data_IF_669673834665
#
_entry.id   IF_669673834665
#
_cell.length_a   1.000
_cell.length_b   1.000
_cell.length_c   1.000
_cell.angle_alpha   90.00
_cell.angle_beta   90.00
_cell.angle_gamma   90.00
#
_symmetry.space_group_name_H-M   'P 1'
#
loop_
_entity.id
_entity.type
_entity.pdbx_description
1 polymer ?
#
# COMPACT_ATOMS: atom_id res chain seq x y z
N UNK A 1 21.27 -45.07 8.76
CA UNK A 1 22.68 -44.95 8.03
C UNK A 1 22.31 -43.49 8.13
N UNK A 2 23.31 -42.78 8.59
CA UNK A 2 23.36 -41.31 8.32
C UNK A 2 23.70 -40.81 6.82
N UNK A 3 23.46 -39.62 6.79
CA UNK A 3 24.43 -38.42 5.51
C UNK A 3 23.88 -37.30 6.38
N UNK A 4 25.19 -36.44 6.94
CA UNK A 4 25.13 -35.42 7.26
C UNK A 4 26.13 -33.80 6.58
N UNK A 5 26.55 -33.22 6.60
CA UNK A 5 26.74 -31.53 6.14
C UNK A 5 26.22 -31.14 4.84
N UNK A 6 25.97 -29.67 4.45
CA UNK A 6 26.71 -28.65 5.27
C UNK A 6 25.83 -27.45 4.20
N UNK A 7 26.33 -25.78 5.18
CA UNK A 7 26.66 -25.71 6.27
C UNK A 7 26.37 -23.94 6.48
N UNK A 8 25.75 -23.77 7.38
CA UNK A 8 26.43 -22.55 8.23
C UNK A 8 26.27 -21.02 7.37
N UNK A 9 25.15 -19.87 7.67
CA UNK A 9 26.04 -18.82 7.62
C UNK A 9 24.85 -18.31 9.06
N UNK A 10 25.76 -17.03 9.50
CA UNK A 10 25.84 -16.66 10.91
C UNK A 10 24.57 -15.09 10.93
N UNK A 11 23.63 -15.35 11.90
CA UNK A 11 23.85 -14.26 12.42
C UNK A 11 23.20 -14.15 14.05
N UNK A 12 23.53 -13.15 14.39
CA UNK A 12 23.24 -12.73 16.12
C UNK A 12 22.12 -13.29 17.15
N UNK A 13 22.22 -14.22 18.05
CA UNK A 13 21.80 -14.24 18.83
C UNK A 13 20.73 -12.81 19.70
N UNK A 14 19.90 -12.61 19.66
CA UNK A 14 19.25 -11.39 20.84
C UNK A 14 18.25 -11.92 21.34
N UNK A 15 18.17 -12.55 22.23
CA UNK A 15 17.15 -12.66 23.70
C UNK A 15 15.99 -13.20 23.17
N UNK A 16 15.74 -14.57 23.05
CA UNK A 16 14.34 -15.37 23.29
C UNK A 16 13.66 -15.03 24.85
N UNK A 17 12.41 -13.71 24.86
CA UNK A 17 11.46 -13.72 25.53
C UNK A 17 10.02 -14.57 24.96
N UNK A 18 9.70 -15.85 25.62
CA UNK A 18 8.69 -16.63 25.71
C UNK A 18 7.34 -16.39 25.40
N UNK A 19 6.49 -15.95 24.34
CA UNK A 19 5.26 -15.72 24.51
C UNK A 19 4.78 -16.50 23.58
N UNK A 20 3.91 -17.44 24.38
CA UNK A 20 3.07 -18.18 23.44
C UNK A 20 1.80 -17.80 22.74
N UNK A 21 1.57 -16.67 21.46
CA UNK A 21 0.85 -16.50 21.30
C UNK A 21 0.26 -17.02 20.28
N UNK A 22 -0.69 -17.85 19.80
CA UNK A 22 -1.14 -18.75 19.13
C UNK A 22 -0.64 -17.97 17.38
N UNK A 23 0.30 -17.85 16.88
CA UNK A 23 0.29 -17.80 15.51
C UNK A 23 -0.67 -17.88 14.20
N UNK A 24 -1.44 -17.06 14.49
CA UNK A 24 -2.48 -17.24 13.27
C UNK A 24 -1.99 -17.25 11.76
N UNK A 25 -1.82 -18.38 11.15
CA UNK A 25 -1.13 -17.81 10.22
C UNK A 25 -2.07 -17.04 8.86
N UNK A 26 -1.76 -16.18 8.13
CA UNK A 26 -2.72 -15.37 7.57
C UNK A 26 -2.35 -16.05 5.56
N UNK A 27 -3.35 -16.47 5.29
CA UNK A 27 -3.79 -17.01 4.20
C UNK A 27 -3.79 -15.83 3.18
N UNK A 28 -3.55 -14.63 3.22
CA UNK A 28 -3.66 -13.07 2.25
C UNK A 28 -1.84 -12.72 2.23
N UNK A 29 -1.10 -13.03 3.14
CA UNK A 29 0.20 -12.70 3.37
C UNK A 29 1.15 -13.88 3.15
N UNK A 30 0.76 -15.07 3.05
CA UNK A 30 1.25 -16.23 2.72
C UNK A 30 2.42 -16.11 4.36
N UNK A 31 2.22 -15.77 5.79
CA UNK A 31 3.11 -15.50 6.65
C UNK A 31 2.46 -16.23 8.04
N UNK A 32 3.27 -16.45 8.70
CA UNK A 32 3.18 -16.84 10.48
C UNK A 32 2.77 -15.46 11.16
N UNK A 33 3.58 -14.30 10.26
CA UNK A 33 3.77 -13.55 11.28
C UNK A 33 2.77 -12.53 10.87
N UNK A 34 1.97 -12.60 10.20
CA UNK A 34 0.31 -11.25 9.67
C UNK A 34 0.95 -10.51 8.88
N UNK A 35 0.84 -9.17 9.21
CA UNK A 35 1.08 -8.50 7.34
C UNK A 35 2.60 -8.55 7.53
N UNK A 36 3.25 -8.56 6.38
CA UNK A 36 4.92 -8.55 6.53
C UNK A 36 4.81 -7.09 6.85
N UNK A 37 6.04 -6.21 7.18
CA UNK A 37 6.58 -4.68 7.46
C UNK A 37 6.73 -4.51 6.44
N UNK A 38 5.88 -3.19 6.13
CA UNK A 38 5.71 -2.21 4.90
C UNK A 38 6.84 -1.22 4.81
N UNK A 39 7.90 -1.31 5.74
CA UNK A 39 9.40 -1.15 5.90
C UNK A 39 10.31 -2.39 4.86
N UNK A 40 9.75 -2.85 4.45
CA UNK A 40 10.70 -3.92 3.47
C UNK A 40 10.78 -3.40 2.72
N UNK A 41 12.22 -3.56 1.80
CA UNK A 41 12.42 -3.36 0.44
C UNK A 41 11.60 -4.49 -0.42
N UNK A 42 10.92 -4.05 -1.74
CA UNK A 42 10.48 -5.16 -2.61
C UNK A 42 11.41 -5.02 -3.72
N UNK A 43 11.32 -6.38 -4.32
CA UNK A 43 12.08 -6.73 -5.47
C UNK A 43 11.43 -5.93 -6.51
N UNK A 44 9.93 -6.28 -6.54
CA UNK A 44 9.34 -5.99 -7.67
C UNK A 44 8.35 -4.64 -7.55
N UNK A 45 8.21 -3.92 -8.77
CA UNK A 45 7.43 -2.75 -8.86
C UNK A 45 6.36 -2.26 -9.49
N UNK A 46 5.15 -1.75 -10.04
CA UNK A 46 4.26 -1.84 -10.69
C UNK A 46 4.48 -0.84 -11.87
N UNK A 47 4.83 -0.94 -13.22
CA UNK A 47 4.93 -0.11 -13.93
C UNK A 47 3.19 0.17 -14.76
N UNK A 48 2.54 0.80 -14.52
CA UNK A 48 1.40 1.26 -15.05
C UNK A 48 1.01 0.96 -16.73
N UNK A 49 2.29 1.44 -17.12
CA UNK A 49 2.35 2.00 -18.56
C UNK A 49 2.71 0.51 -19.36
N UNK A 50 3.15 -0.54 -18.50
CA UNK A 50 3.52 -1.50 -19.36
C UNK A 50 2.50 -2.82 -19.09
N UNK A 51 2.23 -3.00 -17.62
CA UNK A 51 1.64 -4.08 -17.07
C UNK A 51 0.18 -4.18 -17.45
N UNK A 52 -0.22 -3.25 -17.42
CA UNK A 52 -1.97 -3.05 -18.03
C UNK A 52 -2.19 -4.05 -18.84
N UNK A 53 -2.70 -5.26 -18.66
CA UNK A 53 -2.67 -6.03 -19.56
C UNK A 53 -4.50 -6.30 -19.48
N UNK A 54 -4.84 -7.16 -20.73
CA UNK A 54 -6.15 -7.47 -20.73
C UNK A 54 -5.98 -8.58 -19.94
N UNK A 55 -7.17 -9.02 -19.01
CA UNK A 55 -7.06 -10.00 -18.12
C UNK A 55 -8.14 -10.72 -18.38
N UNK A 56 -8.49 -12.27 -17.52
CA UNK A 56 -10.24 -13.15 -17.72
C UNK A 56 -11.16 -12.17 -17.35
N UNK A 57 -11.06 -11.38 -15.71
CA UNK A 57 -11.67 -11.03 -15.17
C UNK A 57 -12.24 -8.92 -16.24
N UNK A 58 -13.51 -9.02 -16.01
CA UNK A 58 -14.18 -8.29 -16.96
C UNK A 58 -14.64 -7.08 -15.45
N UNK A 59 -14.87 -7.57 -13.95
CA UNK A 59 -15.40 -7.00 -13.20
C UNK A 59 -14.17 -6.85 -12.25
N UNK A 60 -14.50 -5.79 -11.15
CA UNK A 60 -13.86 -5.85 -9.40
C UNK A 60 -14.08 -7.46 -9.40
N UNK A 61 -12.60 -7.75 -8.84
CA UNK A 61 -11.88 -6.91 -8.13
C UNK A 61 -10.43 -6.91 -9.00
N UNK A 62 -9.64 -5.46 -8.30
CA UNK A 62 -8.32 -5.60 -9.04
C UNK A 62 -7.31 -6.56 -8.04
N UNK A 63 -6.36 -6.79 -9.36
CA UNK A 63 -5.25 -7.70 -8.69
C UNK A 63 -4.30 -6.94 -8.08
N UNK A 64 -4.32 -8.20 -6.41
CA UNK A 64 -3.41 -7.34 -5.56
C UNK A 64 -1.59 -7.60 -5.79
N UNK A 65 -1.34 -8.81 -6.80
CA UNK A 65 -0.06 -8.59 -7.03
C UNK A 65 0.64 -7.94 -8.16
N UNK A 66 -0.81 -7.67 -8.74
CA UNK A 66 -0.28 -6.69 -10.15
C UNK A 66 -0.23 -5.12 -9.53
N UNK A 67 -0.76 -4.84 -8.40
CA UNK A 67 -0.74 -3.69 -7.43
C UNK A 67 0.94 -3.66 -7.07
N UNK A 68 1.11 -4.78 -6.94
CA UNK A 68 2.78 -5.41 -6.30
C UNK A 68 3.74 -5.32 -7.10
N UNK A 69 3.20 -5.25 -8.62
CA UNK A 69 4.38 -5.35 -9.79
C UNK A 69 4.80 -7.09 -9.65
N UNK A 70 4.56 -7.92 -9.29
CA UNK A 70 4.59 -9.76 -9.07
C UNK A 70 3.64 -10.76 -9.85
N UNK A 71 2.91 -10.13 -10.32
CA UNK A 71 1.53 -10.87 -10.62
C UNK A 71 2.09 -11.79 -12.35
N UNK A 72 2.47 -13.24 -12.17
CA UNK A 72 2.58 -14.00 -13.39
C UNK A 72 1.57 -14.51 -14.00
N UNK A 73 0.43 -13.86 -13.55
CA UNK A 73 -0.69 -15.20 -14.55
C UNK A 73 -0.64 -14.38 -15.94
N UNK A 74 -0.52 -13.12 -16.19
CA UNK A 74 -1.24 -12.44 -17.03
C UNK A 74 -2.68 -12.04 -17.70
N UNK A 75 -2.67 -12.35 -19.05
CA UNK A 75 -4.35 -12.66 -19.43
C UNK A 75 -4.88 -13.42 -18.48
N UNK A 76 -4.18 -14.65 -18.52
CA UNK A 76 -5.10 -16.04 -17.56
C UNK A 76 -5.49 -15.52 -16.07
N UNK A 77 -5.39 -14.10 -15.68
CA UNK A 77 -5.55 -13.70 -14.33
C UNK A 77 -7.18 -13.45 -14.14
N UNK A 78 -7.72 -13.68 -12.77
CA UNK A 78 -8.81 -13.55 -12.34
C UNK A 78 -9.32 -12.38 -11.74
N UNK A 79 -8.36 -11.40 -11.67
CA UNK A 79 -8.27 -10.26 -11.29
C UNK A 79 -8.19 -9.02 -12.24
N UNK A 80 -8.51 -7.70 -12.11
CA UNK A 80 -7.99 -6.67 -13.31
C UNK A 80 -6.64 -6.60 -12.81
N UNK A 81 -6.14 -6.09 -13.85
CA UNK A 81 -4.96 -5.30 -14.20
C UNK A 81 -4.70 -4.05 -14.83
N UNK A 82 -5.37 -3.38 -13.85
CA UNK A 82 -5.44 -1.96 -14.16
C UNK A 82 -5.60 -1.05 -12.97
N UNK A 83 -5.38 0.15 -13.21
CA UNK A 83 -5.54 1.31 -11.86
C UNK A 83 -6.75 1.09 -11.80
N UNK A 84 -7.05 1.51 -10.41
CA UNK A 84 -8.45 1.90 -10.05
C UNK A 84 -9.32 2.73 -11.27
N UNK A 85 -10.10 2.79 -11.06
CA UNK A 85 -11.56 4.00 -12.12
C UNK A 85 -12.48 4.16 -11.61
N UNK A 86 -13.31 5.03 -11.26
CA UNK A 86 -14.55 5.27 -10.49
C UNK A 86 -15.83 4.30 -10.48
N UNK A 87 -15.89 3.55 -11.53
CA UNK A 87 -16.19 2.51 -11.73
C UNK A 87 -16.40 1.31 -10.74
N UNK A 88 -15.34 1.23 -10.10
CA UNK A 88 -14.55 0.47 -8.90
C UNK A 88 -15.01 1.32 -7.65
N UNK A 89 -15.94 1.78 -7.75
CA UNK A 89 -16.59 2.82 -6.88
C UNK A 89 -17.79 1.88 -6.00
N UNK A 90 -18.51 1.18 -7.04
CA UNK A 90 -19.45 0.06 -6.80
C UNK A 90 -19.49 -0.82 -5.72
N UNK A 91 -18.02 -1.10 -5.55
CA UNK A 91 -17.75 -2.66 -4.69
C UNK A 91 -18.49 -2.17 -3.18
N UNK A 92 -19.17 -3.33 -2.28
CA UNK A 92 -19.58 -3.24 -1.25
C UNK A 92 -18.34 -2.04 -0.22
N UNK A 93 -19.14 -1.37 0.94
CA UNK A 93 -17.93 -0.80 1.78
C UNK A 93 -17.34 -1.61 2.68
N UNK A 94 -17.77 -3.06 3.08
CA UNK A 94 -16.59 -3.92 3.49
C UNK A 94 -15.59 -4.26 2.91
N UNK A 95 -15.44 -4.58 1.84
CA UNK A 95 -14.49 -4.92 1.13
C UNK A 95 -13.16 -3.87 0.65
N UNK A 96 -12.04 -3.56 0.53
CA UNK A 96 -11.33 -2.86 -0.22
C UNK A 96 -11.31 -3.06 -1.87
N UNK A 97 -10.52 -2.55 -2.71
CA UNK A 97 -10.63 -2.45 -4.14
C UNK A 97 -9.88 -4.10 -4.87
N UNK A 98 -9.08 -5.00 -3.64
CA UNK A 98 -8.61 -6.16 -3.88
C UNK A 98 -9.79 -7.48 -3.54
N UNK A 99 -10.84 -6.82 -3.08
CA UNK A 99 -11.74 -7.96 -2.00
C UNK A 99 -11.47 -8.94 -1.27
N UNK A 100 -10.62 -7.86 -0.23
CA UNK A 100 -10.05 -8.13 0.89
C UNK A 100 -11.43 -7.74 1.98
N UNK A 101 -11.58 -8.25 3.31
CA UNK A 101 -12.15 -7.04 3.92
C UNK A 101 -11.56 -6.22 4.66
N UNK A 102 -12.64 -5.04 4.80
CA UNK A 102 -11.67 -4.43 5.60
C UNK A 102 -11.32 -4.01 6.76
N UNK A 103 -12.11 -4.53 7.67
CA UNK A 103 -11.85 -5.00 9.32
C UNK A 103 -10.29 -5.95 9.01
N UNK A 104 -10.40 -6.73 8.09
CA UNK A 104 -8.84 -7.78 8.44
C UNK A 104 -7.88 -6.79 8.18
N UNK A 105 -7.56 -5.38 7.90
CA UNK A 105 -6.61 -5.03 7.26
C UNK A 105 -5.64 -3.75 8.60
N UNK A 106 -6.45 -4.03 9.85
CA UNK A 106 -6.13 -2.92 10.63
C UNK A 106 -7.31 -2.27 10.92
N UNK A 107 -7.05 -1.46 12.07
CA UNK A 107 -7.80 0.18 12.60
C UNK A 107 -7.80 0.94 11.80
N UNK A 108 -6.87 1.33 11.44
CA UNK A 108 -6.85 2.28 9.87
C UNK A 108 -7.20 2.36 9.04
N UNK A 109 -7.65 0.95 8.39
CA UNK A 109 -8.60 0.37 7.60
C UNK A 109 -10.38 0.72 7.51
N UNK A 110 -10.64 0.67 9.06
CA UNK A 110 -12.30 0.51 9.39
C UNK A 110 -12.48 2.05 9.26
N UNK A 111 -11.28 2.82 9.58
CA UNK A 111 -11.36 4.44 9.68
C UNK A 111 -12.84 5.02 8.36
N UNK A 112 -13.83 4.62 8.25
CA UNK A 112 -14.97 5.01 7.08
C UNK A 112 -14.64 5.54 5.72
N UNK A 113 -14.74 6.72 5.30
CA UNK A 113 -14.26 7.16 3.95
C UNK A 113 -13.00 7.59 3.80
N UNK A 114 -12.40 7.41 4.77
CA UNK A 114 -10.64 8.01 4.69
C UNK A 114 -10.28 7.74 3.32
N UNK A 115 -9.55 8.90 2.36
CA UNK A 115 -8.93 8.92 1.08
C UNK A 115 -7.71 8.85 1.31
N UNK A 116 -6.96 9.44 2.20
CA UNK A 116 -5.85 10.04 2.81
C UNK A 116 -4.80 9.30 3.10
N UNK A 117 -4.14 9.75 2.53
CA UNK A 117 -2.55 8.47 2.75
C UNK A 117 -1.19 9.72 2.99
N UNK A 118 -0.37 9.05 4.03
CA UNK A 118 0.49 9.92 4.34
C UNK A 118 2.18 9.56 4.44
N UNK A 119 2.58 10.05 3.62
CA UNK A 119 4.00 9.74 3.15
C UNK A 119 4.87 10.57 4.10
N UNK A 120 5.81 9.57 4.54
CA UNK A 120 6.95 9.31 6.02
C UNK A 120 8.17 10.20 5.56
N UNK A 121 8.90 11.11 5.63
CA UNK A 121 9.61 12.24 5.57
C UNK A 121 10.07 11.61 3.68
N UNK A 122 9.18 12.59 2.88
CA UNK A 122 9.70 12.10 1.56
C UNK A 122 10.37 13.14 1.15
N UNK A 123 11.50 12.32 0.40
CA UNK A 123 12.99 12.91 0.14
C UNK A 123 12.49 13.91 -1.66
N UNK A 124 11.58 13.97 -1.51
CA UNK A 124 11.11 14.97 -3.01
C UNK A 124 9.21 14.97 -3.01
N UNK A 125 8.61 15.91 -2.12
CA UNK A 125 7.59 15.97 -2.36
C UNK A 125 6.54 15.76 -3.54
N UNK A 126 7.47 16.90 -4.52
CA UNK A 126 6.24 17.49 -5.84
C UNK A 126 6.65 15.60 -6.57
N UNK A 127 7.66 14.95 -6.43
CA UNK A 127 7.92 13.38 -6.90
C UNK A 127 6.57 12.77 -6.47
N UNK A 128 6.51 12.71 -5.32
CA UNK A 128 5.85 11.60 -4.79
C UNK A 128 4.41 12.13 -5.36
N UNK A 129 3.48 13.29 -5.29
CA UNK A 129 2.95 14.19 -5.87
C UNK A 129 2.38 13.74 -7.66
N UNK A 130 3.57 13.60 -8.08
CA UNK A 130 3.43 13.51 -9.68
C UNK A 130 2.71 12.08 -9.83
N UNK A 131 3.65 11.01 -8.84
CA UNK A 131 3.36 9.28 -9.05
C UNK A 131 1.51 9.12 -8.57
N UNK A 132 1.58 10.32 -7.65
CA UNK A 132 -0.32 10.25 -6.64
C UNK A 132 -0.99 10.33 -7.90
N UNK A 133 -0.65 11.46 -8.62
CA UNK A 133 -1.32 12.22 -9.81
C UNK A 133 -1.99 10.84 -10.85
N UNK A 134 -0.72 10.25 -11.21
CA UNK A 134 -0.75 8.55 -12.25
C UNK A 134 -1.45 7.61 -11.70
N UNK A 135 -1.89 7.56 -10.63
CA UNK A 135 -2.59 6.36 -9.70
C UNK A 135 -4.25 6.83 -9.91
N UNK A 136 -4.62 8.41 -9.56
CA UNK A 136 -5.92 8.97 -10.13
C UNK A 136 -5.89 9.81 -8.98
N UNK A 137 -7.44 10.91 -9.43
CA UNK A 137 -7.39 12.03 -8.90
C UNK A 137 -7.40 12.40 -7.66
N UNK A 138 -6.33 13.33 -6.90
CA UNK A 138 -5.69 13.73 -6.20
C UNK A 138 -6.26 15.40 -5.47
N UNK A 139 -6.46 15.72 -4.62
CA UNK A 139 -6.75 16.55 -3.81
C UNK A 139 -5.95 16.79 -2.89
N UNK A 140 -5.10 17.77 -3.01
CA UNK A 140 -3.92 17.65 -2.11
C UNK A 140 -3.79 18.61 -0.80
N UNK A 141 -2.99 18.10 -0.13
CA UNK A 141 -2.67 18.69 1.38
C UNK A 141 -0.79 18.28 1.59
N UNK A 142 -0.73 19.57 2.53
CA UNK A 142 1.18 19.15 2.60
C UNK A 142 1.33 19.66 4.17
N UNK A 143 1.72 18.87 4.90
CA UNK A 143 2.45 19.36 5.76
C UNK A 143 4.01 19.42 5.67
N UNK A 144 4.93 20.11 6.84
CA UNK A 144 5.92 20.51 6.51
C UNK A 144 7.10 19.03 6.89
N UNK A 145 6.54 18.55 7.60
CA UNK A 145 7.30 17.54 8.22
C UNK A 145 6.48 16.06 7.38
N UNK A 146 5.54 15.79 6.75
CA UNK A 146 4.92 14.83 6.33
C UNK A 146 3.99 14.83 5.10
N UNK A 147 4.16 14.58 3.85
CA UNK A 147 3.46 14.75 2.80
C UNK A 147 2.04 14.08 3.13
N UNK A 148 0.78 14.56 2.91
CA UNK A 148 -0.38 13.90 3.11
C UNK A 148 -1.65 14.27 1.89
N UNK A 149 -1.59 12.65 0.81
CA UNK A 149 -2.53 12.72 -0.15
C UNK A 149 -3.46 12.37 0.12
N UNK A 150 -4.49 13.22 -0.25
CA UNK A 150 -6.40 12.97 -0.54
C UNK A 150 -6.32 12.38 -1.47
N UNK A 151 -7.07 11.08 -1.75
CA UNK A 151 -7.69 10.78 -3.13
C UNK A 151 -9.08 11.21 -3.04
N UNK A 152 -10.10 11.78 -4.45
CA UNK A 152 -11.02 11.90 -4.40
C UNK A 152 -12.29 10.88 -4.12
N UNK A 153 -11.56 9.15 -4.03
CA UNK A 153 -12.30 8.13 -3.54
C UNK A 153 -11.40 7.17 -2.85
N UNK A 154 -11.53 6.91 -1.89
CA UNK A 154 -10.56 5.61 -1.02
C UNK A 154 -10.44 4.63 -1.67
N UNK A 155 -10.93 4.10 -2.89
CA UNK A 155 -10.34 2.93 -3.73
C UNK A 155 -8.77 3.55 -4.60
N UNK A 156 -8.45 4.89 -4.75
CA UNK A 156 -7.41 5.18 -4.74
C UNK A 156 -6.29 4.86 -3.75
N UNK A 157 -6.69 5.45 -2.72
CA UNK A 157 -5.76 5.29 -1.08
C UNK A 157 -5.75 3.93 -1.17
N UNK A 158 -6.57 2.81 -1.01
CA UNK A 158 -6.54 1.96 -1.23
C UNK A 158 -5.21 1.08 -1.95
N UNK A 159 -5.33 0.92 -3.44
CA UNK A 159 -4.45 0.80 -3.71
C UNK A 159 -3.09 1.76 -4.11
N UNK A 160 -2.85 2.95 -4.16
CA UNK A 160 -1.65 3.46 -3.57
C UNK A 160 -0.86 2.83 -2.40
N UNK A 161 -1.18 2.75 -1.46
CA UNK A 161 -0.87 1.77 0.40
C UNK A 161 -0.27 0.39 -0.72
N UNK A 162 -0.83 -0.13 -0.88
CA UNK A 162 -0.74 -1.50 -1.52
C UNK A 162 0.61 -1.64 -2.87
N UNK A 163 0.51 -0.23 -3.46
CA UNK A 163 1.98 -0.29 -4.44
C UNK A 163 2.77 0.15 -4.54
N UNK A 164 3.09 1.58 -3.03
CA UNK A 164 4.28 2.30 -3.48
C UNK A 164 4.38 2.02 -1.47
N UNK A 165 3.74 1.19 -0.93
CA UNK A 165 4.89 1.00 0.01
C UNK A 165 5.82 -0.08 0.04
N UNK A 166 7.38 0.03 0.61
CA UNK A 166 8.75 -0.66 0.17
C UNK A 166 9.16 -0.47 -1.09
N UNK A 167 8.69 0.62 -2.01
CA UNK A 167 9.17 0.79 -2.93
C UNK A 167 10.31 1.83 -3.05
N UNK A 168 11.56 1.03 -3.56
CA UNK A 168 12.52 2.14 -4.42
C UNK A 168 12.45 3.43 -4.48
N UNK A 169 12.74 4.87 -4.01
CA UNK A 169 12.55 5.63 -4.73
C UNK A 169 13.05 5.74 -6.16
N UNK A 170 14.24 5.37 -6.29
CA UNK A 170 15.11 5.30 -7.77
C UNK A 170 14.40 4.23 -8.12
N UNK A 171 13.36 3.24 -8.28
CA UNK A 171 13.08 2.48 -9.15
C UNK A 171 11.13 3.39 -9.19
N UNK A 172 11.30 3.74 -8.96
CA UNK A 172 9.70 4.97 -9.11
C UNK A 172 10.03 5.97 -9.86
N UNK A 173 11.57 6.59 -9.87
CA UNK A 173 12.03 7.75 -10.78
C UNK A 173 11.92 7.10 -12.16
N UNK A 174 12.52 5.90 -12.14
CA UNK A 174 12.72 5.42 -13.60
C UNK A 174 11.59 5.26 -14.21
N UNK A 175 10.32 4.58 -13.23
CA UNK A 175 9.01 4.01 -14.08
C UNK A 175 8.46 5.68 -14.46
N UNK A 176 8.31 6.51 -13.45
CA UNK A 176 7.77 7.71 -13.65
C UNK A 176 8.04 8.61 -14.36
N UNK A 177 9.32 8.34 -14.90
CA UNK A 177 10.40 9.87 -15.10
C UNK A 177 10.30 11.04 -14.56
N UNK A 178 10.91 11.01 -13.32
CA UNK A 178 10.31 12.04 -12.07
C UNK A 178 11.65 11.96 -11.04
N UNK A 179 12.41 13.08 -11.01
CA UNK A 179 13.34 13.62 -10.35
C UNK A 179 13.36 13.60 -8.75
N UNK A 180 13.77 12.24 -8.15
CA UNK A 180 13.64 12.22 -7.00
C UNK A 180 15.13 12.16 -6.32
N UNK A 181 15.25 13.15 -5.28
CA UNK A 181 16.77 13.80 -5.36
C UNK A 181 17.10 13.30 -4.06
N UNK A 182 17.06 12.00 -3.54
CA UNK A 182 17.83 10.57 -2.71
C UNK A 182 16.72 9.51 -2.50
N UNK A 183 17.63 8.58 -2.77
CA UNK A 183 17.42 6.94 -3.19
C UNK A 183 16.85 6.75 -1.54
N UNK A 184 15.80 5.84 -1.36
CA UNK A 184 15.44 5.62 -0.08
C UNK A 184 14.05 4.96 0.11
N UNK A 185 13.37 3.88 1.01
CA UNK A 185 11.60 3.41 0.56
C UNK A 185 11.36 4.19 1.00
N UNK A 186 9.87 3.76 0.51
CA UNK A 186 8.54 4.65 0.23
C UNK A 186 7.72 4.45 1.77
N UNK A 187 7.98 4.89 2.84
CA UNK A 187 6.79 4.17 3.59
C UNK A 187 5.70 4.78 3.42
N UNK A 188 4.28 4.27 2.87
CA UNK A 188 2.66 4.61 3.05
C UNK A 188 2.30 4.12 4.31
N UNK A 189 1.75 4.72 4.62
CA UNK A 189 0.15 4.22 5.47
C UNK A 189 -0.60 5.43 5.43
N UNK A 190 -1.50 4.61 6.63
CA UNK A 190 -2.99 5.60 6.34
C UNK A 190 -2.89 6.81 6.86
N UNK A 191 -3.70 8.03 6.82
CA UNK A 191 -3.14 9.23 6.93
C UNK A 191 -4.27 9.01 8.51
N UNK A 192 -3.78 9.21 9.98
CA UNK A 192 -4.55 9.24 10.87
C UNK A 192 -5.18 10.74 10.96
N UNK A 193 -6.56 10.75 10.55
CA UNK A 193 -7.37 11.95 11.15
C UNK A 193 -7.62 12.43 9.33
N UNK A 194 -8.42 13.24 8.96
CA UNK A 194 -8.83 14.05 7.60
C UNK A 194 -8.18 15.46 7.94
N UNK A 195 -7.81 16.10 7.19
CA UNK A 195 -7.27 17.12 6.95
C UNK A 195 -8.64 18.06 5.96
N UNK A 196 -9.42 18.35 6.87
CA UNK A 196 -10.56 19.90 6.62
C UNK A 196 -11.34 19.65 7.27
N UNK A 197 -12.04 19.14 7.90
CA UNK A 197 -13.71 18.45 8.73
C UNK A 197 -13.40 18.54 9.53
N UNK A 198 -12.82 19.65 10.74
CA UNK A 198 -13.17 20.36 11.68
C UNK A 198 -13.91 21.33 11.48
N UNK A 199 -15.03 21.63 11.80
CA UNK A 199 -14.94 23.13 12.03
C UNK A 199 -14.70 23.87 13.14
N UNK A 200 -13.85 24.78 13.02
CA UNK A 200 -12.88 25.33 14.15
C UNK A 200 -13.77 25.42 15.53
N UNK A 201 -15.12 25.23 15.72
CA UNK A 201 -15.86 26.23 16.50
C UNK A 201 -16.07 25.43 17.27
N UNK A 202 -16.25 23.76 17.35
CA UNK A 202 -16.71 23.10 18.32
C UNK A 202 -15.88 22.22 19.20
N UNK A 203 -14.88 23.17 19.38
CA UNK A 203 -14.31 22.72 20.90
C UNK A 203 -14.26 23.37 22.29
N UNK A 204 -15.52 24.06 22.58
CA UNK A 204 -15.33 24.94 23.75
C UNK A 204 -17.05 24.97 24.22
N UNK A 205 -18.01 24.11 23.45
CA UNK A 205 -19.45 24.06 24.08
C UNK A 205 -19.49 22.73 24.63
N UNK A 206 -18.59 21.96 25.23
CA UNK A 206 -18.94 21.10 26.39
C UNK A 206 -18.54 21.18 27.87
N UNK A 207 -18.84 22.09 28.20
CA UNK A 207 -19.55 22.93 29.35
C UNK A 207 -20.64 22.93 30.16
#
# INVERSE_FOLDING_TARGET
MAKACCSKSQQSKIDAQSTTGTCVYNLFYDSINGRPSRSVERETCLNPFKDGSKTRATVPPVCLDYARGRCSRGVTCRRLHRLPAVQDEGLPHSVDIFGRQRSALGPGSFLGKNSSVAFEKPANQQGILTICKHIGPVIEYNHDTVLVVRFKHRIYAEFAIEALSGQRLSTLNAIYNVSLSRDGLVNVNWAHINLGDIPRESVLDLY
#
